data_IF_930212889854
#
_entry.id   IF_930212889854
#
_cell.length_a   1.000
_cell.length_b   1.000
_cell.length_c   1.000
_cell.angle_alpha   90.00
_cell.angle_beta   90.00
_cell.angle_gamma   90.00
#
_symmetry.space_group_name_H-M   'P 1'
#
loop_
_entity.id
_entity.type
_entity.pdbx_description
1 polymer ?
#
# COMPACT_ATOMS: atom_id res chain seq x y z
N UNK A 1 -33.75 -27.02 -35.17
CA UNK A 1 -33.24 -27.31 -36.54
C UNK A 1 -32.68 -25.60 -36.69
N UNK A 2 -31.77 -25.40 -37.60
CA UNK A 2 -30.71 -24.93 -37.73
C UNK A 2 -31.03 -23.94 -38.84
N UNK A 3 -30.89 -22.82 -38.74
CA UNK A 3 -30.25 -21.12 -39.57
C UNK A 3 -29.88 -20.05 -38.87
N UNK A 4 -28.70 -19.81 -39.00
CA UNK A 4 -27.85 -20.30 -40.09
C UNK A 4 -27.42 -18.62 -40.60
N UNK A 5 -26.70 -18.15 -40.33
CA UNK A 5 -25.67 -17.03 -41.06
C UNK A 5 -24.52 -16.48 -40.93
N UNK A 6 -23.69 -17.18 -41.59
CA UNK A 6 -22.40 -16.29 -41.26
C UNK A 6 -22.29 -15.28 -41.99
N UNK A 7 -21.34 -14.28 -41.41
CA UNK A 7 -20.04 -13.79 -41.76
C UNK A 7 -20.06 -12.18 -42.59
N UNK A 8 -19.99 -11.24 -42.09
CA UNK A 8 -18.91 -10.21 -43.02
C UNK A 8 -17.85 -9.96 -42.03
N UNK A 9 -17.01 -10.14 -43.04
CA UNK A 9 -15.59 -9.71 -42.60
C UNK A 9 -14.99 -8.68 -42.70
N UNK A 10 -14.75 -7.75 -41.49
CA UNK A 10 -13.99 -6.30 -41.29
C UNK A 10 -12.52 -6.90 -40.56
N UNK A 11 -11.52 -6.60 -40.93
CA UNK A 11 -10.08 -6.73 -40.30
C UNK A 11 -10.36 -6.01 -38.61
N UNK A 12 -10.78 -6.83 -37.77
CA UNK A 12 -10.91 -6.88 -36.63
C UNK A 12 -9.95 -7.59 -35.91
N UNK A 13 -8.95 -6.89 -35.23
CA UNK A 13 -8.13 -7.94 -33.90
C UNK A 13 -9.53 -9.00 -33.64
N UNK A 14 -9.13 -9.98 -33.99
CA UNK A 14 -10.06 -10.88 -33.07
C UNK A 14 -9.67 -10.84 -31.44
N UNK A 15 -9.87 -10.40 -30.35
CA UNK A 15 -9.59 -10.73 -29.21
C UNK A 15 -10.58 -11.90 -29.03
N UNK A 16 -10.49 -13.20 -28.51
CA UNK A 16 -11.12 -14.05 -27.81
C UNK A 16 -11.55 -13.59 -27.44
N UNK A 17 -13.18 -13.81 -27.27
CA UNK A 17 -14.23 -14.05 -25.96
C UNK A 17 -13.68 -14.71 -24.99
N UNK A 18 -12.60 -15.07 -24.67
CA UNK A 18 -12.31 -15.45 -23.01
C UNK A 18 -13.41 -15.53 -22.24
N UNK A 19 -13.68 -16.75 -21.64
CA UNK A 19 -14.84 -15.98 -20.58
C UNK A 19 -14.56 -15.47 -19.78
N UNK A 20 -15.08 -14.33 -19.34
CA UNK A 20 -14.50 -13.47 -17.84
C UNK A 20 -14.07 -13.87 -16.38
N UNK A 21 -14.76 -15.27 -16.23
CA UNK A 21 -14.40 -16.44 -15.52
C UNK A 21 -13.32 -17.03 -15.46
N UNK A 22 -12.77 -17.55 -16.89
CA UNK A 22 -11.64 -18.13 -17.04
C UNK A 22 -10.11 -16.99 -17.42
N UNK A 23 -10.85 -15.55 -17.35
CA UNK A 23 -9.78 -14.42 -17.47
C UNK A 23 -9.22 -14.05 -15.76
N UNK A 24 -10.22 -14.50 -15.08
CA UNK A 24 -9.99 -14.00 -13.63
C UNK A 24 -9.24 -15.31 -13.00
N UNK A 25 -9.68 -16.56 -13.27
CA UNK A 25 -9.18 -17.54 -12.85
C UNK A 25 -7.52 -17.00 -13.21
N UNK A 26 -7.02 -17.40 -14.40
CA UNK A 26 -6.01 -17.08 -14.71
C UNK A 26 -4.55 -15.78 -14.02
N UNK A 27 -6.00 -15.03 -14.10
CA UNK A 27 -5.44 -13.81 -13.18
C UNK A 27 -4.78 -13.88 -11.73
N UNK A 28 -5.89 -14.79 -10.93
CA UNK A 28 -5.77 -15.05 -9.36
C UNK A 28 -4.52 -16.18 -9.45
N UNK A 29 -4.05 -16.88 -10.66
CA UNK A 29 -2.85 -17.77 -10.39
C UNK A 29 -2.05 -17.00 -10.87
N UNK A 30 -1.48 -16.33 -11.76
CA UNK A 30 -0.25 -15.22 -12.03
C UNK A 30 0.08 -14.23 -10.56
N UNK A 31 -1.22 -13.49 -9.61
CA UNK A 31 -1.43 -13.04 -8.63
C UNK A 31 -0.71 -14.42 -7.48
N UNK A 32 -1.49 -15.59 -7.32
CA UNK A 32 -0.26 -16.68 -6.72
C UNK A 32 0.92 -16.59 -6.92
N UNK A 33 1.04 -16.83 -8.00
CA UNK A 33 2.48 -17.25 -8.31
C UNK A 33 3.61 -15.92 -7.87
N UNK A 34 2.99 -14.89 -8.12
CA UNK A 34 3.67 -13.54 -7.61
C UNK A 34 4.13 -13.71 -6.39
N UNK A 35 3.65 -13.89 -5.68
CA UNK A 35 3.52 -14.07 -3.73
C UNK A 35 4.81 -15.43 -3.73
N UNK A 36 4.28 -16.10 -4.20
CA UNK A 36 5.37 -17.60 -4.14
C UNK A 36 6.96 -16.89 -4.54
N UNK A 37 7.18 -16.54 -5.88
CA UNK A 37 8.52 -15.78 -6.44
C UNK A 37 8.61 -14.70 -5.21
N UNK A 38 7.61 -13.81 -4.36
CA UNK A 38 8.23 -13.38 -3.62
C UNK A 38 8.97 -13.57 -2.46
N UNK A 39 8.46 -14.92 -1.84
CA UNK A 39 8.77 -15.69 -0.90
C UNK A 39 10.31 -16.23 -1.18
N UNK A 40 10.32 -16.49 -2.22
CA UNK A 40 11.93 -17.37 -2.64
C UNK A 40 12.76 -15.98 -3.39
N UNK A 41 12.39 -14.63 -3.25
CA UNK A 41 13.30 -13.40 -3.55
C UNK A 41 13.35 -12.75 -4.98
N UNK A 42 12.74 -14.22 -5.61
CA UNK A 42 12.73 -13.68 -7.51
C UNK A 42 11.95 -12.23 -7.67
N UNK A 43 12.50 -11.01 -6.63
CA UNK A 43 11.61 -10.06 -6.96
C UNK A 43 10.93 -9.79 -8.82
N UNK A 44 12.41 -9.54 -9.69
CA UNK A 44 11.99 -9.70 -10.86
C UNK A 44 10.73 -10.61 -11.43
N UNK A 45 11.09 -11.66 -11.11
CA UNK A 45 10.10 -12.70 -11.70
C UNK A 45 8.61 -12.10 -10.95
N UNK A 46 8.53 -11.71 -9.73
CA UNK A 46 7.51 -11.52 -8.89
C UNK A 46 6.80 -10.21 -9.88
N UNK A 47 7.29 -9.21 -10.21
CA UNK A 47 7.13 -8.28 -10.60
C UNK A 47 6.43 -8.88 -12.07
N UNK A 48 6.94 -9.23 -12.63
CA UNK A 48 6.35 -9.64 -14.82
C UNK A 48 5.01 -10.46 -13.98
N UNK A 49 4.56 -11.34 -12.64
CA UNK A 49 3.70 -11.96 -12.24
C UNK A 49 2.32 -10.88 -12.05
N UNK A 50 2.55 -10.09 -11.30
CA UNK A 50 2.04 -8.89 -10.46
C UNK A 50 1.53 -8.18 -12.01
N UNK A 51 2.10 -7.78 -13.05
CA UNK A 51 2.03 -7.34 -14.20
C UNK A 51 1.05 -7.83 -15.02
N UNK A 52 0.87 -9.56 -15.20
CA UNK A 52 0.43 -10.11 -15.87
C UNK A 52 -1.04 -10.05 -15.03
N UNK A 53 -1.08 -9.78 -14.29
CA UNK A 53 -2.63 -10.27 -13.04
C UNK A 53 -2.88 -9.30 -13.41
N UNK A 54 -2.56 -7.68 -13.13
CA UNK A 54 -3.39 -6.88 -13.50
C UNK A 54 -3.48 -6.38 -14.48
N UNK A 55 -2.61 -6.39 -16.05
CA UNK A 55 -3.39 -6.66 -17.63
C UNK A 55 -4.68 -7.81 -17.49
N UNK A 56 -4.38 -8.78 -17.08
CA UNK A 56 -5.73 -10.08 -16.89
C UNK A 56 -7.04 -9.18 -16.14
N UNK A 57 -6.99 -8.73 -14.70
CA UNK A 57 -7.89 -7.80 -14.11
C UNK A 57 -8.57 -6.83 -15.25
N UNK A 58 -7.13 -6.24 -15.72
CA UNK A 58 -8.08 -4.82 -16.36
C UNK A 58 -8.84 -5.59 -18.07
N UNK A 59 -8.35 -6.60 -18.43
CA UNK A 59 -8.93 -7.62 -19.76
C UNK A 59 -10.38 -7.74 -19.30
N UNK A 60 -10.30 -8.78 -18.30
CA UNK A 60 -11.82 -9.06 -17.55
C UNK A 60 -13.16 -7.69 -16.96
N UNK A 61 -12.40 -6.58 -16.55
CA UNK A 61 -13.01 -5.38 -16.24
C UNK A 61 -12.85 -5.58 -14.76
N UNK A 62 -12.32 -6.19 -14.02
CA UNK A 62 -12.44 -6.46 -12.67
C UNK A 62 -11.31 -4.72 -12.01
N UNK A 63 -11.85 -3.90 -11.98
CA UNK A 63 -11.36 -3.01 -11.54
C UNK A 63 -10.31 -2.77 -10.09
N UNK A 64 -11.40 -3.48 -9.23
CA UNK A 64 -10.77 -3.87 -8.08
C UNK A 64 -9.62 -4.69 -7.75
N UNK A 65 -9.46 -5.94 -8.40
CA UNK A 65 -8.80 -6.54 -8.53
C UNK A 65 -7.62 -6.10 -9.15
N UNK A 66 -8.06 -5.74 -10.21
CA UNK A 66 -6.81 -4.73 -10.92
C UNK A 66 -5.89 -3.96 -10.03
N UNK A 67 -6.65 -2.80 -9.47
CA UNK A 67 -6.07 -1.95 -8.25
C UNK A 67 -4.98 -2.90 -7.50
N UNK A 68 -5.87 -3.55 -6.80
CA UNK A 68 -5.00 -4.74 -5.90
C UNK A 68 -3.88 -5.63 -6.52
N UNK A 69 -3.48 -5.94 -7.75
CA UNK A 69 -2.45 -6.61 -8.55
C UNK A 69 -1.52 -5.05 -8.71
N UNK A 70 -1.87 -4.26 -9.04
CA UNK A 70 -1.13 -2.98 -9.53
C UNK A 70 -0.72 -2.73 -7.54
N UNK A 71 -1.26 -2.53 -6.34
CA UNK A 71 -0.35 -2.37 -5.06
C UNK A 71 0.43 -3.79 -4.98
N UNK A 72 0.39 -4.56 -5.49
CA UNK A 72 1.38 -5.53 -4.88
C UNK A 72 2.84 -4.96 -6.31
N UNK A 73 2.47 -5.49 -7.05
CA UNK A 73 2.99 -4.56 -8.22
C UNK A 73 4.05 -3.63 -8.07
N UNK A 74 3.88 -2.15 -7.41
CA UNK A 74 4.29 -1.38 -6.47
C UNK A 74 5.20 -1.85 -5.46
N UNK A 75 4.65 -2.31 -4.65
CA UNK A 75 5.41 -3.10 -3.49
C UNK A 75 6.80 -3.59 -3.91
N UNK A 76 6.83 -4.56 -5.02
CA UNK A 76 7.89 -4.84 -5.81
C UNK A 76 8.64 -4.15 -6.23
N UNK A 77 8.43 -2.89 -6.89
CA UNK A 77 9.37 -1.71 -7.16
C UNK A 77 9.99 -1.04 -6.42
N UNK A 78 8.93 -1.27 -4.75
CA UNK A 78 9.82 -0.72 -3.33
C UNK A 78 11.16 -1.22 -3.36
N UNK A 79 10.94 -2.87 -3.40
CA UNK A 79 11.67 -3.50 -2.51
C UNK A 79 13.18 -3.43 -3.80
N UNK A 80 13.29 -3.37 -5.16
CA UNK A 80 13.73 -3.09 -6.29
C UNK A 80 14.28 -1.46 -6.59
N UNK A 81 13.63 -0.81 -5.32
CA UNK A 81 14.60 0.15 -5.20
C UNK A 81 13.86 1.29 -6.45
N UNK A 82 13.33 1.07 -7.19
CA UNK A 82 11.96 1.92 -8.57
C UNK A 82 11.31 2.46 -7.53
N UNK A 83 11.49 3.64 -7.24
CA UNK A 83 10.09 4.16 -5.89
C UNK A 83 9.71 5.09 -6.77
N UNK A 84 9.42 5.71 -8.18
CA UNK A 84 9.51 6.95 -8.98
C UNK A 84 7.86 6.03 -9.06
N UNK A 85 8.32 4.47 -9.91
CA UNK A 85 7.23 3.33 -10.61
C UNK A 85 6.42 3.30 -9.49
N UNK A 86 6.80 2.59 -8.15
CA UNK A 86 5.96 2.53 -7.34
C UNK A 86 5.24 3.62 -6.96
N UNK A 87 5.63 5.15 -6.91
CA UNK A 87 4.43 5.98 -6.62
C UNK A 87 3.20 5.93 -7.46
N UNK A 88 3.51 5.98 -8.63
CA UNK A 88 2.99 5.94 -10.03
C UNK A 88 1.66 4.69 -9.46
N UNK A 89 2.35 3.58 -9.20
CA UNK A 89 1.50 2.32 -9.07
C UNK A 89 0.50 2.57 -8.04
N UNK A 90 1.08 3.35 -6.84
CA UNK A 90 0.23 3.16 -5.76
C UNK A 90 -0.93 4.19 -6.01
N UNK A 91 -0.58 5.65 -6.39
CA UNK A 91 -1.72 6.59 -7.26
C UNK A 91 -2.75 5.91 -8.37
N UNK A 92 -1.81 5.16 -8.94
CA UNK A 92 -3.19 4.63 -9.66
C UNK A 92 -4.15 3.43 -8.87
N UNK A 93 -3.57 2.94 -8.17
CA UNK A 93 -4.47 2.08 -7.12
C UNK A 93 -5.07 2.90 -6.29
N UNK A 94 -4.66 3.96 -5.86
CA UNK A 94 -5.20 4.72 -5.16
C UNK A 94 -7.03 5.20 -5.67
N UNK A 95 -6.93 5.97 -6.54
CA UNK A 95 -7.80 6.75 -7.53
C UNK A 95 -9.05 5.56 -7.78
N UNK A 96 -8.54 3.99 -8.18
CA UNK A 96 -9.87 3.09 -8.36
C UNK A 96 -9.95 2.69 -6.62
N UNK A 97 -9.47 2.51 -5.77
CA UNK A 97 -10.11 2.42 -4.16
C UNK A 97 -11.25 3.63 -3.63
N UNK A 98 -10.55 5.16 -4.55
CA UNK A 98 -11.53 6.20 -4.31
C UNK A 98 -12.92 6.16 -4.86
N UNK A 99 -13.06 5.62 -6.47
CA UNK A 99 -14.19 5.42 -7.27
C UNK A 99 -14.61 4.34 -6.60
N UNK A 100 -14.35 3.13 -5.87
CA UNK A 100 -14.89 1.74 -5.22
C UNK A 100 -15.30 2.41 -3.96
N UNK A 101 -15.29 3.56 -3.27
CA UNK A 101 -15.15 3.53 -1.70
C UNK A 101 -14.72 2.44 -0.91
N UNK A 102 -13.49 2.21 -1.17
CA UNK A 102 -12.87 0.85 -0.86
C UNK A 102 -11.87 1.95 0.69
N UNK A 103 -12.95 2.66 1.51
CA UNK A 103 -12.07 3.12 2.31
C UNK A 103 -10.73 2.50 3.26
N UNK A 104 -10.84 1.39 3.08
CA UNK A 104 -9.75 0.78 4.15
C UNK A 104 -8.31 0.72 2.97
N UNK A 105 -8.62 0.57 1.74
CA UNK A 105 -7.47 0.26 1.03
C UNK A 105 -7.04 1.56 0.84
N UNK A 106 -7.48 2.83 0.71
CA UNK A 106 -7.47 4.10 0.07
C UNK A 106 -6.05 4.61 1.37
N UNK A 107 -6.65 4.43 2.54
CA UNK A 107 -5.92 4.65 3.48
C UNK A 107 -4.58 3.79 3.75
N UNK A 108 -4.04 2.28 3.25
CA UNK A 108 -3.38 1.90 2.74
C UNK A 108 -2.43 2.56 1.70
N UNK A 109 -2.99 2.98 1.03
CA UNK A 109 -2.27 3.54 -0.33
C UNK A 109 -1.82 4.75 0.08
N UNK A 110 -2.22 5.61 0.91
CA UNK A 110 -1.16 6.50 1.34
C UNK A 110 -0.20 6.03 2.25
N UNK A 111 -0.48 5.49 3.58
CA UNK A 111 0.30 4.81 4.25
C UNK A 111 1.80 4.45 3.35
N UNK A 112 1.48 3.51 2.25
CA UNK A 112 2.58 3.32 1.20
C UNK A 112 3.34 3.96 0.65
N UNK A 113 2.42 5.53 -0.31
CA UNK A 113 2.50 6.21 -0.69
C UNK A 113 3.97 7.54 0.80
N UNK A 114 3.66 7.12 1.93
CA UNK A 114 4.33 8.10 2.49
C UNK A 114 5.50 7.32 3.21
N UNK A 115 5.55 5.88 3.23
CA UNK A 115 6.40 5.07 3.39
C UNK A 115 7.69 5.44 2.27
N UNK A 116 6.98 5.22 1.13
CA UNK A 116 8.41 5.83 -0.39
C UNK A 116 8.98 6.89 -0.31
N UNK A 117 8.01 7.98 0.43
CA UNK A 117 8.37 9.16 0.45
C UNK A 117 9.78 9.16 1.70
N UNK A 118 9.26 8.48 2.99
CA UNK A 118 10.38 8.33 3.95
C UNK A 118 11.58 7.48 3.09
N UNK A 119 11.51 6.66 2.55
CA UNK A 119 12.33 6.30 2.16
C UNK A 119 13.58 6.52 0.74
N UNK A 120 12.86 7.59 0.49
CA UNK A 120 13.34 9.01 -0.27
C UNK A 120 13.89 10.40 0.39
N UNK A 121 14.06 10.06 1.66
CA UNK A 121 14.36 10.86 2.64
C UNK A 121 13.50 12.38 2.67
N UNK A 122 11.90 12.26 1.94
CA UNK A 122 11.72 13.31 1.62
C UNK A 122 9.95 13.60 3.34
N UNK A 123 10.14 13.69 4.32
CA UNK A 123 9.94 13.52 5.58
C UNK A 123 8.42 14.77 4.82
N UNK A 124 8.29 15.49 4.55
CA UNK A 124 6.93 16.81 4.37
C UNK A 124 5.96 15.93 3.48
N UNK A 125 6.09 15.37 2.28
CA UNK A 125 5.35 14.70 1.60
C UNK A 125 5.20 13.00 2.35
N UNK A 126 6.05 12.49 3.19
CA UNK A 126 5.59 11.21 4.02
C UNK A 126 4.80 11.90 4.83
N UNK A 127 4.53 13.26 5.63
CA UNK A 127 3.73 13.56 6.36
C UNK A 127 2.51 13.52 6.26
N UNK A 128 2.76 14.24 4.96
CA UNK A 128 1.26 14.83 4.46
C UNK A 128 0.58 13.49 4.32
N UNK A 129 1.12 12.46 3.47
CA UNK A 129 0.57 11.02 3.26
C UNK A 129 0.20 10.46 4.73
N UNK A 130 1.13 9.92 5.57
CA UNK A 130 0.39 9.14 6.91
C UNK A 130 -0.82 10.13 7.52
N UNK A 131 -0.85 11.38 7.58
CA UNK A 131 -1.68 12.03 7.95
C UNK A 131 -3.12 11.63 7.67
N UNK A 132 -3.40 11.77 6.29
CA UNK A 132 -4.06 11.42 5.48
C UNK A 132 -4.86 9.85 5.92
N UNK A 133 -4.11 8.72 5.96
CA UNK A 133 -4.20 7.23 6.35
C UNK A 133 -4.32 7.63 7.63
N UNK A 134 -4.10 8.80 8.65
CA UNK A 134 -4.20 8.52 9.89
C UNK A 134 -5.89 8.77 9.69
N UNK A 135 -6.27 9.80 9.23
CA UNK A 135 -7.61 9.93 9.45
C UNK A 135 -8.84 9.28 9.02
N UNK A 136 -8.78 8.64 7.91
CA UNK A 136 -9.42 7.60 7.63
C UNK A 136 -9.63 5.95 8.43
N UNK A 137 -8.38 5.78 9.25
CA UNK A 137 -7.99 4.85 10.15
C UNK A 137 -9.32 5.15 11.20
N UNK A 138 -8.93 7.15 11.69
CA UNK A 138 -9.56 6.80 13.06
C UNK A 138 -10.88 7.62 12.20
N UNK A 139 -11.65 8.00 11.41
CA UNK A 139 -13.01 7.54 11.06
C UNK A 139 -13.10 6.65 11.36
N UNK A 140 -12.76 5.24 10.78
CA UNK A 140 -13.32 3.83 10.68
C UNK A 140 -13.24 3.07 11.80
N UNK A 141 -12.73 3.87 13.21
CA UNK A 141 -12.64 3.20 14.31
C UNK A 141 -11.35 2.21 14.99
N UNK A 142 -10.30 2.31 13.20
CA UNK A 142 -9.58 1.35 13.18
C UNK A 142 -8.07 1.87 14.57
N UNK A 143 -8.01 1.67 15.68
CA UNK A 143 -7.05 2.10 16.23
C UNK A 143 -5.60 1.63 16.23
N UNK A 144 -5.02 0.27 15.79
CA UNK A 144 -4.14 -0.40 15.39
C UNK A 144 -3.45 0.22 14.37
N UNK A 145 -4.33 0.51 13.43
CA UNK A 145 -3.99 1.12 12.18
C UNK A 145 -3.20 2.39 12.08
N UNK A 146 -4.68 3.44 13.38
CA UNK A 146 -4.29 4.79 13.40
C UNK A 146 -2.80 4.96 14.48
N UNK A 147 -2.65 4.49 15.11
CA UNK A 147 -1.43 3.85 15.92
C UNK A 147 0.04 3.75 15.40
N UNK A 148 -0.08 2.31 14.21
CA UNK A 148 0.72 2.51 12.97
C UNK A 148 1.36 3.62 12.51
N UNK A 149 0.46 4.44 12.12
CA UNK A 149 0.62 5.93 11.56
C UNK A 149 0.82 7.06 12.43
N UNK A 150 0.19 6.99 13.95
CA UNK A 150 0.75 8.37 14.44
C UNK A 150 2.56 7.73 14.93
N UNK A 151 3.01 6.42 14.31
CA UNK A 151 4.40 5.79 14.56
C UNK A 151 5.39 5.93 13.18
N UNK A 152 4.78 6.41 12.45
CA UNK A 152 5.38 6.75 10.87
C UNK A 152 5.81 8.58 11.02
N UNK A 153 4.20 8.80 11.35
CA UNK A 153 4.39 10.40 11.62
C UNK A 153 5.44 10.62 12.30
N UNK A 154 5.63 10.35 13.75
CA UNK A 154 6.73 10.82 14.85
C UNK A 154 8.06 10.25 13.59
N UNK A 155 8.49 9.21 13.23
CA UNK A 155 9.77 9.17 12.89
C UNK A 155 9.71 10.02 11.73
N UNK A 156 8.85 10.52 10.89
CA UNK A 156 9.00 11.38 9.62
C UNK A 156 9.17 12.62 10.73
N UNK A 157 8.77 13.12 11.84
CA UNK A 157 9.59 14.18 12.34
C UNK A 157 10.37 14.51 13.20
N UNK A 158 11.06 12.72 13.46
CA UNK A 158 12.15 12.50 13.81
C UNK A 158 13.39 12.71 12.70
N UNK A 159 13.08 12.68 11.62
CA UNK A 159 14.00 12.94 10.50
C UNK A 159 14.03 14.36 10.34
N UNK A 160 12.83 15.06 10.57
CA UNK A 160 13.30 16.56 10.52
C UNK A 160 13.97 17.19 11.85
N UNK A 161 14.57 16.60 12.77
CA UNK A 161 14.63 16.84 13.61
C UNK A 161 13.81 17.53 14.89
N UNK A 162 12.60 17.30 14.60
CA UNK A 162 11.29 18.26 15.46
C UNK A 162 11.16 16.73 16.48
N UNK A 163 11.96 16.89 17.52
CA UNK A 163 12.14 15.59 17.98
C UNK A 163 11.10 15.66 19.31
N UNK A 164 10.44 16.95 19.80
CA UNK A 164 9.81 17.45 20.78
C UNK A 164 8.04 17.06 20.04
N UNK A 165 8.00 16.74 18.89
CA UNK A 165 6.63 16.88 18.38
C UNK A 165 6.55 15.35 17.46
N UNK A 166 8.14 14.68 17.51
CA UNK A 166 8.16 13.11 16.89
C UNK A 166 7.83 12.29 18.70
N UNK A 167 7.98 13.05 19.73
CA UNK A 167 8.34 12.56 21.12
C UNK A 167 6.62 12.18 21.45
N UNK A 168 5.90 13.19 20.89
CA UNK A 168 4.38 13.83 21.46
C UNK A 168 3.58 12.77 20.03
N UNK A 169 4.23 12.05 19.06
CA UNK A 169 3.38 11.37 18.45
C UNK A 169 3.70 9.85 18.34
N UNK A 170 4.99 9.83 19.13
CA UNK A 170 5.13 7.87 19.98
C UNK A 170 4.14 8.17 21.13
N UNK A 171 4.03 9.36 21.89
CA UNK A 171 3.32 8.89 22.72
C UNK A 171 1.67 8.65 22.80
N UNK A 172 1.28 9.39 21.75
CA UNK A 172 -0.59 9.11 20.88
C UNK A 172 -0.59 7.94 20.26
N UNK A 173 0.63 7.25 19.82
CA UNK A 173 0.98 5.80 19.64
C UNK A 173 0.62 4.47 20.19
N UNK A 174 1.71 5.00 21.78
CA UNK A 174 1.34 4.47 22.50
C UNK A 174 0.09 4.65 23.27
N UNK A 175 -0.62 5.26 23.63
CA UNK A 175 -2.12 4.85 23.86
C UNK A 175 -2.41 4.50 23.12
N UNK A 176 -2.76 4.08 21.62
CA UNK A 176 -3.57 3.83 21.27
C UNK A 176 -3.42 1.57 21.34
N UNK A 177 -1.90 1.85 21.23
CA UNK A 177 -1.76 0.47 21.52
C UNK A 177 -2.05 0.18 22.39
N UNK A 178 -2.27 0.41 23.36
CA UNK A 178 -2.20 0.14 24.63
C UNK A 178 -3.81 -0.12 24.78
N UNK A 179 -4.50 0.63 24.20
CA UNK A 179 -6.21 0.34 23.90
C UNK A 179 -6.57 -0.87 23.48
N UNK A 180 -5.72 -1.56 21.99
CA UNK A 180 -6.21 -2.34 21.05
C UNK A 180 -5.33 -3.32 22.12
N UNK A 181 -4.27 -3.54 22.90
CA UNK A 181 -3.92 -4.81 23.53
C UNK A 181 -2.36 -5.52 22.62
N UNK A 182 -2.04 -4.33 21.80
CA UNK A 182 -1.33 -4.62 20.75
C UNK A 182 0.50 -5.00 21.34
N UNK A 183 0.77 -5.90 22.38
CA UNK A 183 1.59 -5.68 23.33
C UNK A 183 3.21 -5.50 22.57
N UNK A 184 3.28 -5.88 21.40
CA UNK A 184 4.81 -6.15 20.71
C UNK A 184 5.07 -4.78 20.17
N UNK A 185 4.11 -4.03 19.51
CA UNK A 185 4.42 -2.70 19.31
C UNK A 185 4.22 -1.91 20.10
N UNK A 186 3.19 -1.59 21.36
CA UNK A 186 3.59 -1.38 22.73
C UNK A 186 5.10 -0.87 23.26
N UNK A 187 5.03 -1.64 23.27
CA UNK A 187 7.18 -2.65 23.67
C UNK A 187 7.69 -1.39 23.21
N UNK A 188 7.98 -1.74 21.73
CA UNK A 188 8.71 -1.00 20.63
C UNK A 188 8.41 0.16 20.77
N UNK A 189 7.21 0.73 20.67
CA UNK A 189 7.29 2.41 21.13
C UNK A 189 7.18 2.84 21.93
N UNK A 190 7.27 2.23 23.00
CA UNK A 190 7.75 2.60 24.81
C UNK A 190 9.28 2.61 24.66
N UNK A 191 9.93 1.70 24.28
CA UNK A 191 11.30 1.99 24.14
C UNK A 191 11.77 3.56 22.87
N UNK A 192 11.04 3.77 22.03
CA UNK A 192 11.10 4.69 21.18
C UNK A 192 10.83 6.06 22.39
N UNK A 193 9.87 5.99 22.86
CA UNK A 193 9.55 7.06 23.92
C UNK A 193 10.75 7.35 25.19
N UNK A 194 11.04 6.39 25.26
CA UNK A 194 11.98 6.29 26.14
C UNK A 194 13.22 7.14 25.90
N UNK A 195 13.94 6.35 24.82
CA UNK A 195 15.15 6.81 23.88
C UNK A 195 15.37 8.09 24.06
N UNK A 196 13.78 8.85 23.27
CA UNK A 196 14.02 10.04 22.62
C UNK A 196 13.77 10.94 23.59
N UNK A 197 13.00 10.92 24.70
CA UNK A 197 12.73 11.68 26.36
C UNK A 197 14.07 11.67 26.64
N UNK A 198 14.75 10.34 27.00
CA UNK A 198 16.33 10.74 27.57
C UNK A 198 17.34 11.48 27.08
N UNK A 199 17.20 11.61 25.43
CA UNK A 199 17.97 12.51 24.57
C UNK A 199 17.71 13.56 24.95
N UNK A 200 16.64 14.10 25.06
CA UNK A 200 15.73 15.83 25.11
C UNK A 200 16.11 15.97 27.00
N UNK A 201 16.30 14.99 27.87
CA UNK A 201 16.79 15.43 29.28
C UNK A 201 18.24 15.86 28.96
N UNK A 202 18.80 14.81 28.14
CA UNK A 202 19.96 15.10 28.58
C UNK A 202 20.77 16.24 27.60
N UNK A 203 20.08 16.61 26.97
CA UNK A 203 20.58 18.23 25.93
C UNK A 203 19.83 19.60 26.51
N UNK A 204 19.72 19.45 28.07
CA UNK A 204 19.53 20.57 28.81
C UNK A 204 20.38 20.99 29.64
N UNK A 205 21.85 20.22 29.56
CA UNK A 205 22.60 20.50 30.17
C UNK A 205 23.64 21.54 29.34
#
# INVERSE_FOLDING_TARGET
MIKGRYFRLTKGRFSPIMNEHAENDDAAGALQKGFELLQSGAHEQALAEFTRAEELYAAAGDGQRQARACTNKALVMVQLRRFEEALDGFRAALRRFEEGDEFIRVAEQYGNIGSVHRDLEQPDEALESYAEALAIYQQLGLRERAADQCTNIAYARFMKKEYEEALRWYREALALYTQTGSEDKRALTAENVSRLAAALEGTSE
#
